data_IF_011033400693
#
_entry.id   IF_011033400693
#
_cell.length_a   1.000
_cell.length_b   1.000
_cell.length_c   1.000
_cell.angle_alpha   90.00
_cell.angle_beta   90.00
_cell.angle_gamma   90.00
#
_symmetry.space_group_name_H-M   'P 1'
#
loop_
_entity.id
_entity.type
_entity.pdbx_description
1 polymer ?
#
# COMPACT_ATOMS: atom_id res chain seq x y z
N UNK A 1 -24.80 2.46 -1.89
CA UNK A 1 -23.75 1.21 -2.43
C UNK A 1 -22.78 1.64 -1.55
N UNK A 2 -21.55 1.04 -1.34
CA UNK A 2 -20.05 1.13 -1.58
C UNK A 2 -19.71 1.20 -2.32
N UNK A 3 -18.74 2.40 -2.38
CA UNK A 3 -18.00 2.81 -3.32
C UNK A 3 -16.64 1.86 -3.04
N UNK A 4 -15.92 0.98 -4.34
CA UNK A 4 -15.14 0.06 -3.76
C UNK A 4 -14.07 0.97 -4.23
N UNK A 5 -12.72 0.52 -3.16
CA UNK A 5 -11.54 1.48 -3.29
C UNK A 5 -10.83 0.44 -3.05
N UNK A 6 -10.22 0.00 -4.04
CA UNK A 6 -8.95 -1.17 -4.68
C UNK A 6 -7.48 -0.46 -4.02
N UNK A 7 -6.84 -0.61 -3.06
CA UNK A 7 -6.16 0.26 -2.62
C UNK A 7 -4.43 -1.10 -2.87
N UNK A 8 -3.35 -0.18 -2.56
CA UNK A 8 -2.09 -1.31 -2.34
C UNK A 8 -1.17 -0.08 -1.98
N UNK A 9 0.08 -0.90 -0.97
CA UNK A 9 0.32 -0.05 -0.37
C UNK A 9 2.41 -0.49 -0.22
N UNK A 10 2.96 0.22 -0.52
CA UNK A 10 4.22 0.20 0.10
C UNK A 10 4.82 1.04 -0.41
N UNK A 11 6.85 1.51 -0.60
CA UNK A 11 7.56 2.21 -0.26
C UNK A 11 7.82 2.89 -2.35
N UNK A 12 7.55 1.55 -3.18
CA UNK A 12 7.43 2.15 -3.99
C UNK A 12 8.78 3.00 -4.79
N UNK A 13 9.62 2.78 -4.47
CA UNK A 13 11.19 3.72 -4.99
C UNK A 13 11.54 3.03 -6.09
N UNK A 14 11.48 3.97 -7.06
CA UNK A 14 12.05 3.59 -8.39
C UNK A 14 10.61 2.98 -9.65
N UNK A 15 9.71 3.20 -8.77
CA UNK A 15 8.59 2.20 -9.48
C UNK A 15 9.09 1.52 -10.79
N UNK A 16 9.34 0.77 -10.25
CA UNK A 16 9.99 -0.70 -11.11
C UNK A 16 8.92 -1.84 -12.04
N UNK A 17 9.34 -2.26 -12.92
CA UNK A 17 8.54 -3.47 -13.77
C UNK A 17 7.62 -4.37 -12.79
N UNK A 18 8.35 -4.46 -11.43
CA UNK A 18 7.29 -5.35 -10.68
C UNK A 18 5.79 -4.73 -10.12
N UNK A 19 6.94 -3.36 -9.96
CA UNK A 19 5.66 -2.40 -9.86
C UNK A 19 4.15 -2.55 -10.89
N UNK A 20 4.97 -1.46 -11.99
CA UNK A 20 3.90 -1.80 -12.87
C UNK A 20 3.08 -3.03 -13.58
N UNK A 21 3.48 -4.21 -13.50
CA UNK A 21 2.59 -5.49 -13.26
C UNK A 21 1.91 -5.21 -11.93
N UNK A 22 1.99 -5.02 -10.79
CA UNK A 22 0.89 -4.89 -9.70
C UNK A 22 -0.39 -3.93 -10.08
N UNK A 23 0.54 -3.00 -11.03
CA UNK A 23 -1.04 -2.04 -10.84
C UNK A 23 -1.60 -2.24 -12.36
N UNK A 24 -1.22 -3.04 -12.89
CA UNK A 24 -2.26 -3.29 -14.55
C UNK A 24 -3.11 -4.54 -13.44
N UNK A 25 -2.62 -5.20 -12.55
CA UNK A 25 -3.53 -6.37 -12.18
C UNK A 25 -4.56 -5.59 -11.21
N UNK A 26 -4.09 -4.76 -10.48
CA UNK A 26 -5.55 -3.54 -10.01
C UNK A 26 -6.28 -3.08 -10.79
N UNK A 27 -5.67 -2.52 -11.83
CA UNK A 27 -6.71 -2.14 -12.98
C UNK A 27 -7.71 -2.87 -13.40
N UNK A 28 -6.60 -4.15 -13.63
CA UNK A 28 -8.51 -5.19 -14.49
C UNK A 28 -9.22 -5.94 -13.48
N UNK A 29 -8.55 -5.95 -12.37
CA UNK A 29 -9.43 -6.25 -11.45
C UNK A 29 -10.68 -5.46 -10.84
N UNK A 30 -10.16 -4.08 -10.58
CA UNK A 30 -10.88 -2.74 -10.88
C UNK A 30 -11.71 -2.84 -11.56
N UNK A 31 -11.26 -3.10 -12.93
CA UNK A 31 -12.68 -2.64 -14.26
C UNK A 31 -13.78 -3.01 -14.13
N UNK A 32 -14.16 -4.75 -13.09
CA UNK A 32 -14.99 -5.31 -12.74
C UNK A 32 -15.98 -4.79 -11.81
N UNK A 33 -15.45 -3.12 -11.17
CA UNK A 33 -16.65 -2.53 -10.51
C UNK A 33 -16.50 -1.31 -10.99
N UNK A 34 -17.96 -0.96 -11.32
CA UNK A 34 -18.35 0.66 -11.76
C UNK A 34 -17.78 1.51 -10.92
N UNK A 35 -16.99 2.69 -10.87
CA UNK A 35 -16.51 3.79 -10.23
C UNK A 35 -15.72 3.31 -9.24
N UNK A 36 -14.96 2.25 -9.34
CA UNK A 36 -13.49 1.74 -8.50
C UNK A 36 -12.81 2.69 -8.11
N UNK A 37 -12.42 3.22 -7.05
CA UNK A 37 -11.18 3.86 -6.67
C UNK A 37 -9.99 3.48 -6.77
N UNK A 38 -9.07 3.59 -7.39
CA UNK A 38 -7.24 2.84 -7.45
C UNK A 38 -6.50 3.65 -6.55
N UNK A 39 -6.16 3.20 -5.70
CA UNK A 39 -5.13 3.77 -4.59
C UNK A 39 -4.20 3.31 -4.49
N UNK A 40 -2.76 4.19 -3.96
CA UNK A 40 -1.67 4.03 -3.94
C UNK A 40 -1.24 4.50 -2.60
N UNK A 41 -1.24 3.46 -1.45
CA UNK A 41 -0.62 4.19 -0.34
C UNK A 41 1.18 3.92 -0.18
N UNK A 42 1.08 5.16 0.12
CA UNK A 42 2.59 5.06 0.40
C UNK A 42 3.31 6.26 1.21
N UNK A 43 4.61 6.37 1.16
CA UNK A 43 5.11 7.01 2.57
C UNK A 43 6.02 7.84 1.95
N UNK A 44 5.94 9.22 2.86
CA UNK A 44 6.84 10.77 3.16
C UNK A 44 7.11 11.11 3.96
N UNK A 45 8.48 10.93 4.67
CA UNK A 45 9.79 9.95 3.75
C UNK A 45 9.62 8.68 3.67
N UNK A 46 10.57 8.30 3.00
CA UNK A 46 10.89 7.12 2.81
C UNK A 46 10.80 6.18 3.88
N UNK A 47 10.65 4.57 4.20
CA UNK A 47 10.77 4.12 5.60
C UNK A 47 11.91 4.18 6.23
N UNK A 48 13.27 3.94 5.22
CA UNK A 48 14.56 3.23 4.80
C UNK A 48 15.55 5.12 5.85
N UNK A 49 14.81 6.01 5.30
CA UNK A 49 14.92 7.17 5.40
C UNK A 49 15.05 7.43 7.35
N UNK A 50 13.70 7.01 7.71
CA UNK A 50 13.35 7.32 8.96
C UNK A 50 14.14 6.36 10.00
N UNK A 51 14.15 4.99 9.66
CA UNK A 51 14.48 3.84 10.47
C UNK A 51 16.56 3.62 10.37
N UNK A 52 16.76 4.04 9.75
CA UNK A 52 18.25 4.40 9.32
C UNK A 52 18.91 3.18 9.53
N UNK A 53 18.20 2.13 8.34
CA UNK A 53 18.45 0.77 8.14
C UNK A 53 19.97 1.05 7.21
N UNK A 54 20.94 0.50 7.67
CA UNK A 54 22.34 0.06 6.69
C UNK A 54 23.27 1.20 6.02
N UNK A 55 23.26 2.36 6.98
CA UNK A 55 23.78 3.42 6.81
C UNK A 55 22.92 4.62 5.68
N UNK A 56 23.80 5.09 5.01
CA UNK A 56 22.45 6.20 4.37
C UNK A 56 21.98 5.75 3.28
N UNK A 57 20.69 5.80 3.21
CA UNK A 57 19.72 5.86 1.91
C UNK A 57 19.52 5.67 0.93
N UNK A 58 20.24 5.23 -0.20
CA UNK A 58 19.86 5.00 -1.42
C UNK A 58 18.71 5.28 -2.12
N UNK A 59 18.16 5.85 -2.49
CA UNK A 59 16.99 5.93 -3.38
C UNK A 59 17.27 6.28 -4.55
N UNK A 60 16.35 5.54 -5.60
CA UNK A 60 16.10 5.65 -6.83
C UNK A 60 15.67 6.91 -7.02
N UNK A 61 14.46 7.37 -6.75
CA UNK A 61 14.14 8.40 -7.22
C UNK A 61 13.42 9.24 -5.69
N UNK A 62 13.95 10.45 -6.01
CA UNK A 62 13.00 11.22 -4.58
C UNK A 62 11.44 10.97 -5.08
N UNK A 63 11.09 11.21 -3.38
CA UNK A 63 9.09 11.08 -3.57
C UNK A 63 8.27 11.83 -4.08
N UNK A 64 8.80 12.99 -4.47
CA UNK A 64 8.03 13.54 -5.67
C UNK A 64 8.08 13.23 -6.98
N UNK A 65 9.07 12.44 -7.25
CA UNK A 65 9.26 12.25 -8.63
C UNK A 65 8.48 10.69 -8.59
N UNK A 66 8.61 9.95 -7.65
CA UNK A 66 7.91 8.67 -7.25
C UNK A 66 6.03 9.07 -7.20
N UNK A 67 5.91 9.95 -6.64
CA UNK A 67 3.86 10.17 -6.54
C UNK A 67 3.63 10.79 -8.20
N UNK A 68 4.76 11.71 -8.68
CA UNK A 68 4.17 11.51 -10.50
C UNK A 68 4.27 10.20 -11.16
N UNK A 69 5.16 9.38 -10.93
CA UNK A 69 4.88 8.30 -11.47
C UNK A 69 3.89 7.54 -11.47
N UNK A 70 3.83 7.56 -10.16
CA UNK A 70 2.40 6.91 -9.65
C UNK A 70 0.99 7.01 -10.31
N UNK A 71 0.82 8.39 -10.42
CA UNK A 71 -0.05 9.05 -10.74
C UNK A 71 -0.51 8.99 -12.38
N UNK A 72 0.40 8.64 -13.11
CA UNK A 72 1.05 8.28 -14.51
C UNK A 72 0.34 7.57 -15.04
N UNK A 73 0.34 6.25 -13.48
CA UNK A 73 0.03 5.10 -13.99
C UNK A 73 -1.57 5.16 -14.04
N UNK A 74 -2.40 6.21 -13.50
CA UNK A 74 -3.77 6.32 -12.99
C UNK A 74 -4.19 5.73 -11.56
N UNK A 75 -3.11 5.83 -10.82
CA UNK A 75 -3.32 6.03 -9.45
C UNK A 75 -3.73 7.22 -8.28
N UNK A 76 -4.60 7.22 -7.71
CA UNK A 76 -4.73 7.84 -6.65
C UNK A 76 -3.63 7.67 -5.66
N UNK A 77 -3.07 8.96 -5.14
CA UNK A 77 -2.06 8.58 -4.33
C UNK A 77 -2.54 8.99 -2.53
N UNK A 78 -2.27 8.32 -1.45
CA UNK A 78 -2.41 8.55 -0.12
C UNK A 78 -0.86 8.87 0.70
N UNK A 79 -0.67 9.61 0.97
CA UNK A 79 0.58 10.12 1.37
C UNK A 79 1.05 9.74 2.76
N UNK A 80 1.30 8.75 3.83
CA UNK A 80 1.06 8.32 5.25
C UNK A 80 2.60 9.09 5.34
N UNK A 81 2.86 9.88 6.62
CA UNK A 81 3.98 10.54 7.53
C UNK A 81 4.34 9.46 7.98
N UNK A 82 5.94 8.83 7.42
CA UNK A 82 6.45 7.90 8.28
C UNK A 82 6.72 8.07 9.54
N UNK A 83 6.65 7.68 10.43
CA UNK A 83 7.07 8.09 11.81
C UNK A 83 7.50 6.66 12.39
N UNK A 84 8.36 6.48 13.98
CA UNK A 84 8.84 5.64 14.62
C UNK A 84 7.85 4.89 14.88
N UNK A 85 6.36 5.76 15.34
CA UNK A 85 5.31 5.29 16.04
C UNK A 85 4.78 4.50 14.60
N UNK A 86 4.40 4.45 14.00
CA UNK A 86 4.06 4.08 12.81
C UNK A 86 4.48 3.04 12.31
N UNK A 87 6.03 2.82 12.39
CA UNK A 87 6.54 2.17 12.40
C UNK A 87 6.34 0.23 13.31
N UNK A 88 5.82 1.05 14.93
CA UNK A 88 5.85 0.23 15.51
C UNK A 88 3.92 -0.30 15.73
N UNK A 89 3.57 -0.09 14.35
CA UNK A 89 2.41 -0.53 14.68
C UNK A 89 2.00 -1.35 14.48
N UNK A 90 1.09 -2.38 14.91
CA UNK A 90 0.66 -3.65 14.17
C UNK A 90 -0.02 -3.76 13.01
N UNK A 91 0.10 -4.88 12.16
CA UNK A 91 -0.90 -4.85 10.81
C UNK A 91 -2.24 -4.92 11.41
N UNK A 92 -2.90 -5.81 12.24
CA UNK A 92 -4.13 -5.37 13.01
C UNK A 92 -4.31 -4.32 13.46
N UNK A 93 -4.11 -3.47 13.88
CA UNK A 93 -4.26 -1.86 13.84
C UNK A 93 -4.26 -1.04 12.75
N UNK A 94 -2.93 -1.07 12.12
CA UNK A 94 -3.01 -0.42 10.58
C UNK A 94 -4.22 -0.45 9.96
N UNK A 95 -4.58 -2.12 9.62
CA UNK A 95 -5.39 -2.28 8.54
C UNK A 95 -6.99 -1.95 9.56
N UNK A 96 -6.93 -1.68 10.69
CA UNK A 96 -8.37 -1.41 11.23
C UNK A 96 -8.45 -0.04 11.33
N UNK A 97 -7.21 0.95 11.94
CA UNK A 97 -7.32 2.28 11.64
C UNK A 97 -6.87 3.27 10.47
N UNK A 98 -5.94 2.63 9.46
CA UNK A 98 -5.87 3.10 8.56
C UNK A 98 -6.34 3.19 7.27
N UNK A 99 -6.40 1.76 6.63
CA UNK A 99 -7.37 1.31 5.80
C UNK A 99 -8.67 1.03 5.81
N UNK A 100 -9.20 0.80 6.63
CA UNK A 100 -10.87 0.96 6.72
C UNK A 100 -11.16 2.05 7.39
N UNK A 101 -10.94 2.46 8.51
CA UNK A 101 -11.73 3.85 9.21
C UNK A 101 -11.36 5.01 8.21
N UNK A 102 -10.11 4.93 8.31
CA UNK A 102 -9.46 6.70 7.95
C UNK A 102 -9.90 6.78 6.12
N UNK A 103 -9.51 5.46 5.50
CA UNK A 103 -9.41 5.73 3.70
C UNK A 103 -10.86 4.55 3.36
N UNK A 104 -11.26 3.91 3.83
CA UNK A 104 -12.64 2.98 3.13
C UNK A 104 -12.04 2.24 2.47
N UNK A 105 -10.75 1.31 2.30
CA UNK A 105 -10.47 0.47 1.37
C UNK A 105 -11.03 -0.67 1.97
N UNK A 106 -11.90 -0.90 0.47
CA UNK A 106 -12.76 -2.26 0.19
C UNK A 106 -11.84 -3.37 -0.34
N UNK A 107 -10.59 -3.20 -0.81
CA UNK A 107 -10.18 -4.20 -1.72
C UNK A 107 -8.73 -3.91 -1.53
N UNK A 108 -7.77 -4.76 -0.66
CA UNK A 108 -5.96 -4.23 -1.00
C UNK A 108 -5.32 -5.57 -1.69
N UNK A 109 -4.41 -5.01 -2.62
CA UNK A 109 -3.66 -5.72 -3.54
C UNK A 109 -2.39 -5.96 -2.92
N UNK A 110 -2.04 -6.99 -2.66
CA UNK A 110 -0.46 -6.65 -2.22
C UNK A 110 0.28 -7.30 -3.08
N UNK A 111 1.39 -6.36 -3.12
CA UNK A 111 2.43 -6.97 -4.27
C UNK A 111 3.77 -7.83 -3.55
N UNK A 112 4.31 -8.25 -4.59
CA UNK A 112 4.89 -9.88 -3.85
C UNK A 112 5.95 -9.83 -3.01
N UNK A 113 6.64 -8.49 -2.14
CA UNK A 113 7.74 -7.84 -1.19
C UNK A 113 6.92 -7.20 -0.45
N UNK A 114 5.46 -6.61 -0.76
CA UNK A 114 4.86 -5.79 0.19
C UNK A 114 4.13 -6.22 1.69
N UNK A 115 4.92 -5.91 2.40
CA UNK A 115 4.17 -6.67 4.13
C UNK A 115 4.27 -5.10 4.81
N UNK A 116 3.56 -4.96 5.26
CA UNK A 116 3.28 -4.29 6.12
C UNK A 116 2.96 -4.33 8.21
N UNK A 117 3.21 -3.86 9.01
CA UNK A 117 3.02 -4.35 10.19
C UNK A 117 4.23 -4.37 11.32
N UNK A 118 4.29 -3.95 12.34
CA UNK A 118 5.61 -4.31 13.17
C UNK A 118 5.54 -5.55 13.09
N UNK A 119 7.02 -6.07 12.90
CA UNK A 119 8.00 -7.76 13.21
C UNK A 119 7.03 -8.39 12.29
N UNK A 120 6.92 -7.85 10.84
CA UNK A 120 6.06 -8.25 9.77
C UNK A 120 6.60 -9.47 9.11
N UNK A 121 6.31 -11.06 10.04
CA UNK A 121 6.60 -12.20 9.08
C UNK A 121 5.01 -12.61 8.55
N UNK A 122 3.87 -11.88 8.37
CA UNK A 122 3.00 -12.45 7.78
C UNK A 122 3.09 -12.66 6.18
N UNK A 123 1.98 -13.65 6.19
CA UNK A 123 1.52 -14.18 4.60
C UNK A 123 0.20 -13.47 4.09
N UNK A 124 0.52 -14.02 2.89
CA UNK A 124 -1.22 -13.25 2.44
C UNK A 124 -2.63 -13.78 3.44
N UNK A 125 -2.49 -15.33 3.15
CA UNK A 125 -3.46 -16.02 4.87
C UNK A 125 -3.93 -14.92 5.61
N UNK A 126 -2.10 -14.48 6.53
CA UNK A 126 -2.72 -13.54 7.66
C UNK A 126 -3.23 -12.66 7.56
N UNK A 127 -2.68 -11.58 6.26
CA UNK A 127 -3.46 -10.25 5.96
C UNK A 127 -5.27 -10.65 5.80
N UNK A 128 -5.37 -11.89 4.78
CA UNK A 128 -6.68 -12.17 4.70
C UNK A 128 -7.57 -12.19 5.96
N UNK A 129 -7.00 -12.98 6.37
CA UNK A 129 -7.94 -13.12 8.62
C UNK A 129 -8.02 -11.70 9.11
N UNK A 130 -6.51 -11.10 8.85
CA UNK A 130 -7.41 -9.57 9.55
C UNK A 130 -8.20 -8.71 8.86
N UNK A 131 -8.09 -8.89 7.66
CA UNK A 131 -9.08 -8.14 6.68
C UNK A 131 -10.32 -8.54 6.83
N UNK A 132 -11.10 -9.91 6.88
CA UNK A 132 -12.37 -10.36 6.47
C UNK A 132 -13.40 -9.73 7.83
N UNK A 133 -13.02 -9.61 8.80
CA UNK A 133 -13.92 -8.58 10.22
C UNK A 133 -13.81 -7.28 9.15
N UNK A 134 -12.71 -6.62 8.97
CA UNK A 134 -13.46 -5.00 8.52
C UNK A 134 -14.13 -5.37 7.20
N UNK A 135 -14.58 -6.06 6.33
CA UNK A 135 -14.99 -6.25 4.81
C UNK A 135 -14.11 -5.59 4.34
N UNK A 136 -12.39 -5.96 4.33
CA UNK A 136 -11.42 -5.67 3.35
C UNK A 136 -10.79 -7.20 2.92
N UNK A 137 -11.32 -7.31 1.58
CA UNK A 137 -10.60 -8.72 0.41
C UNK A 137 -9.27 -8.11 0.49
N UNK A 138 -8.82 -9.09 0.57
CA UNK A 138 -7.11 -9.18 0.64
C UNK A 138 -6.75 -10.07 -0.71
N UNK A 139 -5.77 -9.55 -1.79
CA UNK A 139 -5.68 -10.32 -3.21
C UNK A 139 -3.97 -10.20 -3.13
N UNK A 140 -3.75 -11.16 -3.69
CA UNK A 140 -2.00 -11.00 -4.19
C UNK A 140 -2.03 -10.75 -5.64
N UNK A 141 -1.32 -9.32 -5.43
CA UNK A 141 -0.89 -9.82 -7.37
C UNK A 141 -0.12 -10.85 -7.72
#
# INVERSE_FOLDING_TARGET
MDKKVVATIGSFDGVHLGHQALFAQMKAYASSFPEAELLAITFDPYPADVLQRGGEPEHILPTTERDQLLREQGLGIHLLHFTPELAEQSAQAFMEEVLHRELGVTDLVLGYDNRFGHGAQLGLTDYQKLGAPLGITVLQA
#
